data_IF_166905380322
#
_entry.id   IF_166905380322
#
_cell.length_a   1.000
_cell.length_b   1.000
_cell.length_c   1.000
_cell.angle_alpha   90.00
_cell.angle_beta   90.00
_cell.angle_gamma   90.00
#
_symmetry.space_group_name_H-M   'P 1'
#
loop_
_entity.id
_entity.type
_entity.pdbx_description
1 polymer ?
#
# COMPACT_ATOMS: atom_id res chain seq x y z
N UNK A 1 18.52 2.88 37.02
CA UNK A 1 18.82 4.07 36.02
C UNK A 1 18.26 3.59 34.88
N UNK A 2 18.08 5.35 34.47
CA UNK A 2 17.35 5.26 33.45
C UNK A 2 18.62 6.19 32.69
N UNK A 3 18.23 5.14 31.10
CA UNK A 3 19.33 5.90 29.97
C UNK A 3 18.67 6.78 29.57
N UNK A 4 19.20 8.05 29.11
CA UNK A 4 19.39 9.29 28.28
C UNK A 4 19.26 8.93 26.90
N UNK A 5 17.97 8.46 26.40
CA UNK A 5 17.55 8.93 25.35
C UNK A 5 17.54 9.78 24.16
N UNK A 6 18.47 10.35 23.47
CA UNK A 6 18.34 11.37 22.28
C UNK A 6 17.25 10.94 21.69
N UNK A 7 16.27 12.19 21.03
CA UNK A 7 15.35 12.35 20.07
C UNK A 7 14.94 13.65 19.18
N UNK A 8 14.58 13.43 18.14
CA UNK A 8 14.49 14.85 17.44
C UNK A 8 13.57 14.87 17.38
N UNK A 9 12.78 16.32 17.58
CA UNK A 9 10.85 16.35 17.24
C UNK A 9 10.77 17.20 16.24
N UNK A 10 10.28 16.95 15.20
CA UNK A 10 9.70 18.02 14.09
C UNK A 10 8.38 18.53 14.81
N UNK A 11 7.41 19.64 14.48
CA UNK A 11 6.70 20.06 14.53
C UNK A 11 6.17 20.84 13.35
N UNK A 12 5.05 20.25 12.52
CA UNK A 12 4.46 20.55 11.34
C UNK A 12 3.25 21.21 11.64
N UNK A 13 2.63 22.33 11.29
CA UNK A 13 1.36 23.03 11.09
C UNK A 13 0.95 23.82 9.44
N UNK A 14 -0.60 22.90 9.23
CA UNK A 14 -0.86 23.91 8.11
C UNK A 14 -0.84 25.19 7.63
N UNK A 15 -0.31 25.62 6.66
CA UNK A 15 -0.72 27.31 6.67
C UNK A 15 -0.67 27.64 5.07
N UNK A 16 -1.46 28.09 4.86
CA UNK A 16 -3.15 29.12 5.53
C UNK A 16 -3.91 27.43 6.07
N UNK A 17 -5.18 27.23 6.32
CA UNK A 17 -5.33 25.70 6.74
C UNK A 17 -7.41 26.26 5.92
N UNK A 18 -8.17 24.95 4.99
CA UNK A 18 -8.85 25.51 4.41
C UNK A 18 -10.04 26.41 5.44
N UNK A 19 -11.18 27.13 4.92
CA UNK A 19 -11.91 28.20 5.55
C UNK A 19 -12.72 27.03 6.65
N UNK A 20 -12.91 27.17 7.82
CA UNK A 20 -13.54 26.44 8.60
C UNK A 20 -13.42 25.32 8.80
N UNK A 21 -11.87 24.69 8.64
CA UNK A 21 -11.42 23.65 9.15
C UNK A 21 -10.07 23.93 9.93
N UNK A 22 -9.75 23.04 10.96
CA UNK A 22 -8.82 23.10 12.01
C UNK A 22 -7.55 22.42 10.91
N UNK A 23 -6.27 23.67 11.06
CA UNK A 23 -5.14 22.94 11.26
C UNK A 23 -5.04 21.54 11.00
N UNK A 24 -4.52 21.16 10.27
CA UNK A 24 -3.22 19.67 10.35
C UNK A 24 -2.09 20.09 11.49
N UNK A 25 -2.06 19.70 12.42
CA UNK A 25 -0.79 19.91 13.18
C UNK A 25 -0.39 18.65 13.41
N UNK A 26 1.13 18.54 13.57
CA UNK A 26 1.73 16.81 13.83
C UNK A 26 2.99 17.56 14.67
N UNK A 27 2.92 16.73 15.73
CA UNK A 27 4.78 16.56 16.17
C UNK A 27 5.31 15.06 16.01
N UNK A 28 5.95 15.11 15.22
CA UNK A 28 6.96 13.88 15.02
C UNK A 28 7.86 13.47 15.99
N UNK A 29 8.06 12.74 16.42
CA UNK A 29 9.41 12.08 17.27
C UNK A 29 10.32 10.92 16.65
N UNK A 30 11.41 11.63 15.91
CA UNK A 30 11.60 10.01 15.71
C UNK A 30 13.76 9.99 16.15
N UNK A 31 14.26 8.93 15.74
CA UNK A 31 15.66 8.69 16.22
C UNK A 31 16.63 8.99 14.95
N UNK A 32 15.70 9.68 14.33
CA UNK A 32 16.55 10.33 13.05
C UNK A 32 17.04 11.70 13.21
N UNK A 33 18.41 12.17 12.48
CA UNK A 33 18.36 13.75 12.45
C UNK A 33 17.57 14.71 11.85
N UNK A 34 17.48 15.89 12.37
CA UNK A 34 16.23 16.78 11.05
C UNK A 34 17.22 17.77 11.45
N UNK A 35 18.34 18.18 10.89
CA UNK A 35 19.12 19.52 11.51
C UNK A 35 18.39 20.47 10.56
N UNK A 36 17.95 20.57 9.87
CA UNK A 36 17.79 22.13 8.83
C UNK A 36 15.93 21.68 8.46
N UNK A 37 15.33 22.34 7.52
CA UNK A 37 13.94 21.94 7.14
C UNK A 37 13.56 21.17 6.37
N UNK A 38 14.91 21.22 5.31
CA UNK A 38 14.96 20.07 3.95
C UNK A 38 14.54 18.75 4.57
N UNK A 39 15.33 18.57 5.68
CA UNK A 39 15.52 16.93 6.25
C UNK A 39 14.63 16.87 6.72
N UNK A 40 13.68 18.28 7.32
CA UNK A 40 12.72 18.02 8.23
C UNK A 40 11.87 17.71 7.19
N UNK A 41 11.58 18.59 6.22
CA UNK A 41 10.44 17.73 5.25
C UNK A 41 10.73 16.83 5.03
N UNK A 42 11.44 15.99 4.42
CA UNK A 42 12.22 14.44 4.21
C UNK A 42 10.94 13.51 4.99
N UNK A 43 11.29 13.68 6.33
CA UNK A 43 10.90 13.08 7.46
C UNK A 43 9.59 13.19 7.32
N UNK A 44 9.10 14.37 7.43
CA UNK A 44 7.64 14.46 7.28
C UNK A 44 6.63 14.00 5.84
N UNK A 45 7.39 13.81 4.84
CA UNK A 45 7.20 13.62 4.03
C UNK A 45 7.13 11.74 3.45
N UNK A 46 7.89 11.09 4.51
CA UNK A 46 7.76 10.00 5.05
C UNK A 46 6.80 9.33 5.59
N UNK A 47 6.33 10.28 6.89
CA UNK A 47 5.00 10.22 7.61
C UNK A 47 4.23 10.23 7.13
N UNK A 48 3.87 11.37 6.04
CA UNK A 48 2.47 11.00 5.24
C UNK A 48 2.42 9.80 4.58
N UNK A 49 3.31 8.78 4.22
CA UNK A 49 2.96 7.64 3.55
C UNK A 49 2.46 6.45 4.78
N UNK A 50 1.97 7.00 5.64
CA UNK A 50 1.89 6.40 7.01
C UNK A 50 0.41 5.37 7.07
N UNK A 51 -0.25 6.48 6.10
CA UNK A 51 -2.04 6.23 5.73
C UNK A 51 -1.69 4.87 4.95
N UNK A 52 -0.50 4.50 3.90
CA UNK A 52 -0.68 3.17 3.21
C UNK A 52 -1.16 2.02 3.82
N UNK A 53 -0.86 2.20 5.41
CA UNK A 53 -1.05 0.90 6.12
C UNK A 53 -2.67 1.10 6.16
N UNK A 54 -3.60 2.12 6.02
CA UNK A 54 -4.58 1.89 6.50
C UNK A 54 -5.35 1.74 4.78
N UNK A 55 -4.78 1.93 3.97
CA UNK A 55 -5.44 1.64 2.59
C UNK A 55 -5.29 0.48 2.37
N UNK A 56 -4.00 -0.75 2.89
CA UNK A 56 -3.81 -2.03 3.06
C UNK A 56 -4.96 -2.77 3.69
N UNK A 57 -5.09 -2.19 5.44
CA UNK A 57 -6.29 -3.04 6.02
C UNK A 57 -7.62 -2.59 5.58
N UNK A 58 -8.12 -1.79 4.60
CA UNK A 58 -9.10 -1.89 3.94
C UNK A 58 -9.54 -2.46 2.79
N UNK A 59 -8.33 -2.86 2.07
CA UNK A 59 -8.20 -3.80 1.06
C UNK A 59 -8.44 -5.12 1.26
N UNK A 60 -7.76 -5.53 2.87
CA UNK A 60 -7.71 -6.49 4.16
C UNK A 60 -9.16 -6.88 3.89
N UNK A 61 -9.57 -5.61 4.64
CA UNK A 61 -11.57 -5.90 5.42
C UNK A 61 -12.29 -5.99 4.64
N UNK A 62 -12.45 -4.84 3.79
CA UNK A 62 -13.39 -4.88 2.86
C UNK A 62 -13.62 -5.30 1.37
N UNK A 63 -11.89 -5.42 0.88
CA UNK A 63 -12.19 -5.65 -0.56
C UNK A 63 -11.61 -7.52 -0.30
N UNK A 64 -10.88 -8.11 0.34
CA UNK A 64 -10.49 -9.23 0.03
C UNK A 64 -11.36 -10.33 1.60
N UNK A 65 -12.77 -9.03 1.91
CA UNK A 65 -13.34 -9.80 3.21
C UNK A 65 -12.86 -10.70 4.31
N UNK A 66 -11.68 -10.24 4.89
CA UNK A 66 -10.91 -11.33 5.64
C UNK A 66 -11.95 -11.60 7.03
N UNK A 67 -12.62 -10.23 7.17
CA UNK A 67 -13.48 -10.80 8.41
C UNK A 67 -14.86 -11.57 8.40
N UNK A 68 -15.42 -11.78 7.14
CA UNK A 68 -16.30 -12.80 6.55
C UNK A 68 -16.00 -14.61 6.93
N UNK A 69 -14.82 -14.61 6.98
CA UNK A 69 -14.25 -15.82 7.05
C UNK A 69 -14.57 -16.23 8.33
N UNK A 70 -15.79 -18.02 8.31
CA UNK A 70 -16.06 -18.44 9.48
C UNK A 70 -15.20 -19.97 9.68
N UNK A 71 -14.13 -19.58 10.19
CA UNK A 71 -13.20 -20.85 10.11
C UNK A 71 -13.26 -21.10 11.98
N UNK A 72 -13.21 -22.73 12.19
CA UNK A 72 -13.88 -22.68 13.63
C UNK A 72 -12.49 -23.47 14.63
N UNK A 73 -10.73 -22.65 13.41
CA UNK A 73 -10.02 -22.67 14.75
C UNK A 73 -9.16 -21.38 14.43
N UNK A 74 -8.09 -21.23 15.36
CA UNK A 74 -7.75 -19.73 15.16
C UNK A 74 -5.91 -20.02 14.09
N UNK A 75 -5.97 -21.46 14.35
CA UNK A 75 -4.98 -21.91 13.18
C UNK A 75 -5.48 -21.81 12.17
N UNK A 76 -6.63 -22.22 11.50
CA UNK A 76 -6.82 -22.09 10.19
C UNK A 76 -7.54 -20.99 9.89
N UNK A 77 -8.19 -19.93 10.89
CA UNK A 77 -7.92 -18.74 10.37
C UNK A 77 -6.88 -17.90 10.29
N UNK A 78 -5.44 -17.87 11.39
CA UNK A 78 -4.38 -17.17 10.70
C UNK A 78 -3.64 -18.01 9.46
N UNK A 79 -3.58 -19.02 9.02
CA UNK A 79 -3.60 -19.15 7.54
C UNK A 79 -4.35 -18.72 6.74
N UNK A 80 -5.48 -18.46 6.49
CA UNK A 80 -6.63 -17.85 6.03
C UNK A 80 -6.29 -16.01 6.17
N UNK A 81 -6.08 -15.71 6.76
CA UNK A 81 -5.36 -14.13 6.86
C UNK A 81 -4.46 -13.98 6.58
N UNK A 82 -3.39 -14.94 6.13
CA UNK A 82 -2.33 -14.83 6.07
C UNK A 82 -1.73 -14.53 4.72
N UNK A 83 -2.59 -15.66 4.05
CA UNK A 83 -2.74 -15.81 2.49
C UNK A 83 -3.95 -14.59 1.93
N UNK A 84 -4.56 -14.21 2.59
CA UNK A 84 -5.37 -12.65 2.53
C UNK A 84 -4.80 -11.78 1.96
N UNK A 85 -3.45 -11.46 3.19
CA UNK A 85 -2.91 -10.42 3.44
C UNK A 85 -1.69 -10.14 2.18
N UNK A 86 -1.54 -11.36 1.63
CA UNK A 86 -0.57 -11.62 0.40
C UNK A 86 -1.24 -10.87 -0.89
N UNK A 87 -2.61 -11.46 -0.88
CA UNK A 87 -3.35 -11.11 -1.92
C UNK A 87 -3.63 -9.95 -2.10
N UNK A 88 -4.39 -9.37 -0.73
CA UNK A 88 -4.48 -7.92 -0.47
C UNK A 88 -3.49 -6.79 -0.84
N UNK A 89 -2.14 -7.24 -0.93
CA UNK A 89 -1.00 -6.52 -0.96
C UNK A 89 -0.74 -6.66 -2.51
N UNK A 90 -0.76 -7.48 -3.20
CA UNK A 90 -0.77 -7.60 -4.48
C UNK A 90 -1.43 -7.34 -5.21
N UNK A 91 -3.03 -6.95 -4.72
CA UNK A 91 -4.15 -6.02 -5.01
C UNK A 91 -3.94 -4.65 -5.14
N UNK A 92 -3.59 -4.17 -3.72
CA UNK A 92 -3.13 -2.98 -3.94
C UNK A 92 -1.76 -2.48 -4.80
N UNK A 93 -1.18 -2.80 -4.76
CA UNK A 93 0.23 -2.98 -5.28
C UNK A 93 -0.16 -2.36 -6.98
N UNK A 94 -0.73 -3.46 -7.74
CA UNK A 94 -1.56 -3.29 -8.88
C UNK A 94 -1.99 -2.62 -9.34
N UNK A 95 -2.54 -1.72 -8.22
CA UNK A 95 -3.56 -0.31 -8.28
C UNK A 95 -2.89 0.27 -8.45
N UNK A 96 -1.89 0.93 -7.41
CA UNK A 96 -0.76 1.57 -7.51
C UNK A 96 0.39 1.74 -8.37
N UNK A 97 0.50 0.22 -9.02
CA UNK A 97 1.32 0.21 -10.57
C UNK A 97 0.52 1.09 -11.90
N UNK A 98 -0.83 0.84 -11.59
CA UNK A 98 -1.70 1.19 -12.75
C UNK A 98 -1.51 2.81 -12.80
N UNK A 99 -1.64 3.02 -11.37
CA UNK A 99 -1.76 4.36 -11.22
C UNK A 99 -0.62 5.46 -12.01
N UNK A 100 0.39 4.93 -11.61
CA UNK A 100 1.64 5.58 -11.55
C UNK A 100 2.38 5.05 -12.83
N UNK A 101 2.84 4.33 -13.50
CA UNK A 101 2.78 3.52 -14.81
C UNK A 101 2.03 2.97 -15.48
N UNK A 102 1.06 3.29 -16.07
CA UNK A 102 0.33 3.06 -17.02
C UNK A 102 0.81 2.20 -18.21
N UNK A 103 2.08 2.25 -18.62
CA UNK A 103 2.72 1.95 -19.79
C UNK A 103 3.28 1.03 -18.90
N UNK A 104 3.05 0.31 -18.58
CA UNK A 104 4.02 -1.10 -17.26
C UNK A 104 3.44 -2.49 -18.05
N UNK A 105 4.06 -3.49 -18.50
CA UNK A 105 3.80 -4.56 -19.06
C UNK A 105 2.72 -5.54 -18.28
N UNK A 106 2.14 -6.13 -18.26
CA UNK A 106 1.38 -7.55 -17.50
C UNK A 106 2.33 -8.50 -16.90
N UNK A 107 3.99 -8.40 -17.42
CA UNK A 107 4.75 -9.37 -16.85
C UNK A 107 5.71 -8.36 -15.79
N UNK A 108 5.48 -7.24 -15.11
CA UNK A 108 5.98 -6.56 -14.12
C UNK A 108 5.19 -6.86 -13.38
N UNK A 109 3.99 -7.35 -13.27
CA UNK A 109 3.22 -7.46 -11.90
C UNK A 109 2.98 -8.78 -11.69
N UNK A 110 2.59 -9.23 -12.49
CA UNK A 110 1.86 -11.08 -13.17
C UNK A 110 3.39 -11.91 -13.41
N UNK A 111 3.32 -12.53 -12.55
CA UNK A 111 4.02 -14.40 -13.33
C UNK A 111 4.09 -14.86 -14.34
N UNK A 112 4.36 -15.53 -15.37
CA UNK A 112 4.12 -16.06 -16.53
C UNK A 112 3.01 -16.92 -16.80
N UNK A 113 2.49 -17.29 -15.55
CA UNK A 113 1.27 -18.56 -15.42
C UNK A 113 0.51 -17.40 -14.97
N UNK A 114 0.23 -16.99 -14.07
CA UNK A 114 -0.77 -15.61 -13.78
C UNK A 114 -1.32 -14.86 -14.66
N UNK A 115 -0.20 -14.03 -15.42
CA UNK A 115 -1.27 -13.34 -16.77
C UNK A 115 -1.26 -14.16 -17.59
N UNK A 116 -1.01 -15.29 -18.31
CA UNK A 116 -1.22 -16.05 -19.24
C UNK A 116 -2.77 -16.90 -18.81
N UNK A 117 -2.81 -17.39 -17.02
CA UNK A 117 -4.29 -18.13 -17.10
C UNK A 117 -4.97 -16.99 -16.92
N UNK A 118 -4.62 -15.84 -16.16
CA UNK A 118 -5.71 -14.76 -16.41
C UNK A 118 -6.40 -14.01 -17.83
N UNK A 119 -5.78 -14.00 -18.73
CA UNK A 119 -5.73 -13.58 -20.12
C UNK A 119 -6.78 -14.87 -20.81
N UNK A 120 -5.89 -16.11 -20.62
CA UNK A 120 -6.72 -17.09 -20.81
C UNK A 120 -8.47 -17.28 -20.59
N UNK A 121 -8.35 -17.09 -18.88
CA UNK A 121 -9.80 -16.66 -18.56
C UNK A 121 -10.53 -15.64 -18.75
N UNK A 122 -10.49 -14.66 -18.83
CA UNK A 122 -10.89 -12.94 -19.04
C UNK A 122 -11.51 -13.37 -21.08
N UNK A 123 -10.38 -13.52 -21.52
CA UNK A 123 -10.53 -13.77 -23.17
C UNK A 123 -11.06 -14.54 -23.87
N UNK A 124 -11.42 -15.97 -22.79
CA UNK A 124 -12.64 -17.61 -22.95
C UNK A 124 -11.73 -18.35 -24.12
N UNK A 125 -10.36 -18.13 -24.29
CA UNK A 125 -9.62 -19.04 -25.22
C UNK A 125 -8.34 -19.40 -24.28
N UNK A 126 -7.63 -20.25 -25.40
CA UNK A 126 -6.58 -21.28 -25.41
C UNK A 126 -5.75 -20.58 -26.18
N UNK A 127 -5.85 -19.34 -26.67
CA UNK A 127 -4.74 -18.37 -27.72
C UNK A 127 -4.02 -17.87 -26.74
N UNK A 128 -2.62 -18.11 -26.58
CA UNK A 128 -1.84 -16.65 -26.03
C UNK A 128 -1.60 -15.65 -27.32
N UNK A 129 -1.98 -14.30 -26.84
CA UNK A 129 -0.79 -13.17 -27.75
C UNK A 129 0.52 -13.83 -28.27
N UNK A 130 1.39 -13.25 -28.84
CA UNK A 130 2.53 -13.10 -29.01
C UNK A 130 3.71 -12.23 -28.47
N UNK A 131 3.14 -11.16 -28.06
CA UNK A 131 3.74 -10.56 -26.69
C UNK A 131 2.46 -10.13 -25.61
N UNK A 132 2.93 -10.14 -24.36
CA UNK A 132 2.42 -9.67 -22.92
C UNK A 132 1.54 -8.49 -23.26
N UNK A 133 0.29 -8.47 -23.02
CA UNK A 133 -0.51 -7.51 -22.96
C UNK A 133 -0.09 -6.24 -22.17
N UNK A 134 -0.51 -4.95 -22.02
CA UNK A 134 -0.14 -4.60 -21.40
C UNK A 134 -1.06 -4.80 -19.77
N UNK A 135 -0.55 -4.10 -18.83
CA UNK A 135 -1.18 -4.49 -17.64
C UNK A 135 -2.33 -3.90 -17.14
N UNK A 136 -2.94 -2.90 -18.27
CA UNK A 136 -3.66 -1.64 -17.44
C UNK A 136 -4.38 -1.03 -18.45
N UNK A 137 -5.75 -1.33 -18.79
CA UNK A 137 -6.42 -0.75 -19.83
C UNK A 137 -5.96 0.99 -19.54
N UNK A 138 -5.89 2.06 -20.37
CA UNK A 138 -6.02 3.43 -20.44
C UNK A 138 -8.06 3.60 -20.37
#
# INVERSE_FOLDING_TARGET
>A
MHEKVHVSAISVKEQPPPEGVAPVEWVLLTNLTATDAFEAEEKVNWYRLRWKIEEFFNTLKSGCCVEQCRLNTATKLTKMITLKSIIAFKLMYMTKMAALCPEATCTDVLSKIEWQTLYCRIQTTSRLPEHPPQCFRQ
#
